data_IF_704702862073
#
_entry.id   IF_704702862073
#
_cell.length_a   1.000
_cell.length_b   1.000
_cell.length_c   1.000
_cell.angle_alpha   90.00
_cell.angle_beta   90.00
_cell.angle_gamma   90.00
#
_symmetry.space_group_name_H-M   'P 1'
#
loop_
_entity.id
_entity.type
_entity.pdbx_description
1 polymer ?
#
# COMPACT_ATOMS: atom_id res chain seq x y z
N UNK A 1 -17.38 22.55 -25.87
CA UNK A 1 -18.02 21.65 -24.68
C UNK A 1 -16.98 21.61 -23.97
N UNK A 2 -17.01 22.50 -22.78
CA UNK A 2 -16.57 22.90 -22.00
C UNK A 2 -15.82 21.15 -21.07
N UNK A 3 -14.74 21.22 -20.59
CA UNK A 3 -14.39 20.08 -19.80
C UNK A 3 -14.71 20.39 -17.99
N UNK A 4 -15.20 20.13 -17.59
CA UNK A 4 -15.42 19.94 -15.84
C UNK A 4 -14.44 20.48 -15.09
N UNK A 5 -14.39 21.89 -14.64
CA UNK A 5 -12.71 22.10 -13.72
C UNK A 5 -13.57 21.75 -12.57
N UNK A 6 -14.00 20.65 -11.95
CA UNK A 6 -14.41 20.19 -10.66
C UNK A 6 -13.56 18.95 -10.03
N UNK A 7 -12.55 18.47 -10.91
CA UNK A 7 -11.70 17.01 -10.40
C UNK A 7 -10.47 17.50 -10.00
N UNK A 8 -9.66 18.71 -10.03
CA UNK A 8 -8.40 19.00 -9.57
C UNK A 8 -8.21 19.48 -7.71
N UNK A 9 -9.51 19.18 -7.11
CA UNK A 9 -9.06 19.78 -5.81
C UNK A 9 -9.06 18.88 -4.68
N UNK A 10 -8.67 17.61 -4.65
CA UNK A 10 -8.61 17.18 -3.50
C UNK A 10 -7.17 16.84 -3.19
N UNK A 11 -6.18 17.57 -3.30
CA UNK A 11 -4.61 17.48 -3.21
C UNK A 11 -4.03 18.35 -2.36
N UNK A 12 -4.69 19.35 -1.83
CA UNK A 12 -4.30 19.92 -0.65
C UNK A 12 -4.82 20.12 0.31
N UNK A 13 -4.14 18.93 1.50
CA UNK A 13 -3.60 19.03 2.55
C UNK A 13 -3.01 19.90 2.94
N UNK A 14 -2.49 21.14 2.89
CA UNK A 14 -1.50 21.37 3.97
C UNK A 14 -1.50 21.43 5.18
N UNK A 15 0.06 20.20 5.49
CA UNK A 15 -0.11 20.49 7.28
C UNK A 15 0.66 21.88 7.14
N UNK A 16 0.34 22.76 7.79
CA UNK A 16 0.65 23.82 8.47
C UNK A 16 1.29 23.43 9.93
N UNK A 17 2.42 22.37 10.68
CA UNK A 17 2.32 22.98 12.13
C UNK A 17 3.15 23.90 12.10
N UNK A 18 2.58 24.50 13.12
CA UNK A 18 3.18 25.63 13.82
C UNK A 18 3.53 25.25 15.28
N UNK A 19 5.06 25.62 15.08
CA UNK A 19 5.85 24.96 16.63
C UNK A 19 5.95 26.11 17.25
N UNK A 20 4.68 26.43 17.75
CA UNK A 20 5.17 27.39 18.72
C UNK A 20 5.88 27.29 20.15
N UNK A 21 7.00 27.67 19.72
CA UNK A 21 8.93 27.58 20.50
C UNK A 21 9.12 28.65 21.71
N UNK A 22 7.57 29.01 22.21
CA UNK A 22 7.94 29.88 23.38
C UNK A 22 7.41 29.72 24.61
N UNK A 23 8.58 28.90 25.43
CA UNK A 23 8.28 29.01 26.68
C UNK A 23 9.89 28.58 27.15
N UNK A 24 10.54 29.80 27.93
CA UNK A 24 11.85 30.30 28.68
C UNK A 24 11.94 29.39 29.66
N UNK A 25 12.17 27.89 29.84
CA UNK A 25 11.86 26.82 30.66
C UNK A 25 13.27 25.94 29.75
N UNK A 26 14.59 26.14 29.96
CA UNK A 26 15.52 25.32 29.58
C UNK A 26 15.47 24.34 30.13
N UNK A 27 14.85 23.43 28.85
CA UNK A 27 14.48 22.11 29.44
C UNK A 27 16.00 21.07 28.57
N UNK A 28 16.20 20.23 29.05
CA UNK A 28 17.11 19.08 28.63
C UNK A 28 16.82 18.40 27.15
N UNK A 29 17.18 18.73 25.83
CA UNK A 29 16.99 18.09 24.90
C UNK A 29 17.78 16.39 24.84
N UNK A 30 17.02 15.29 24.37
CA UNK A 30 16.78 14.14 24.54
C UNK A 30 16.88 13.42 23.55
N UNK A 31 17.95 12.92 23.20
CA UNK A 31 17.85 12.14 21.62
C UNK A 31 18.29 10.80 22.07
N UNK A 32 17.17 10.04 21.33
CA UNK A 32 17.12 8.78 21.41
C UNK A 32 17.42 8.00 20.28
N UNK A 33 18.98 7.26 19.63
CA UNK A 33 18.74 7.05 18.61
C UNK A 33 19.39 5.18 18.50
N UNK A 34 18.46 4.23 17.88
CA UNK A 34 18.76 2.91 18.63
C UNK A 34 19.03 2.61 19.84
N UNK A 35 20.49 1.95 20.20
CA UNK A 35 20.83 1.65 21.64
C UNK A 35 21.88 3.21 22.07
N UNK A 36 22.04 3.86 21.92
CA UNK A 36 22.35 4.80 21.81
C UNK A 36 21.49 6.28 22.14
N UNK A 37 22.06 7.10 23.59
CA UNK A 37 21.59 8.30 24.23
C UNK A 37 22.35 8.90 23.79
N UNK A 38 21.45 10.79 23.21
CA UNK A 38 22.49 11.98 23.74
C UNK A 38 21.66 12.63 24.20
N UNK A 39 22.13 13.50 25.49
CA UNK A 39 21.97 14.26 26.03
C UNK A 39 22.31 15.41 26.07
N UNK A 40 21.86 16.42 25.66
CA UNK A 40 22.00 18.18 25.79
C UNK A 40 21.73 19.05 26.75
N UNK A 41 22.84 19.69 27.60
CA UNK A 41 22.80 20.45 28.51
C UNK A 41 22.02 21.73 27.80
N UNK A 42 20.79 22.10 28.59
CA UNK A 42 19.79 23.18 28.30
C UNK A 42 20.77 24.80 28.69
N UNK A 43 21.86 24.54 29.03
CA UNK A 43 22.69 26.34 29.61
C UNK A 43 23.67 25.83 28.40
N UNK A 44 23.07 27.12 27.61
CA UNK A 44 24.16 27.69 26.25
C UNK A 44 24.69 28.94 27.27
N UNK A 45 25.82 28.03 27.53
CA UNK A 45 27.37 28.97 28.14
C UNK A 45 28.15 28.45 27.28
N UNK A 46 29.26 29.52 27.13
CA UNK A 46 30.21 29.23 26.45
C UNK A 46 31.48 28.78 27.18
N UNK A 47 31.25 28.46 28.66
CA UNK A 47 31.97 27.49 29.72
C UNK A 47 31.79 26.05 29.44
N UNK A 48 33.12 25.61 29.86
CA UNK A 48 33.31 24.13 29.93
C UNK A 48 32.58 23.45 30.83
N UNK A 49 31.17 23.12 30.14
CA UNK A 49 30.13 22.10 31.26
C UNK A 49 30.71 20.50 31.28
N UNK A 50 29.94 20.44 32.56
CA UNK A 50 30.79 19.13 33.79
C UNK A 50 29.22 18.31 33.60
N UNK A 51 29.12 17.12 33.04
CA UNK A 51 28.01 16.06 33.85
C UNK A 51 28.41 15.07 35.07
N UNK A 52 28.00 15.01 35.87
CA UNK A 52 27.73 13.77 36.84
C UNK A 52 26.66 12.91 36.35
N UNK A 53 27.13 11.93 36.80
CA UNK A 53 26.70 10.85 35.80
C UNK A 53 26.62 9.58 37.32
N UNK A 54 25.99 8.63 37.32
CA UNK A 54 26.35 7.29 38.17
C UNK A 54 28.02 6.34 37.17
N UNK A 55 28.36 6.72 36.51
CA UNK A 55 29.33 5.90 35.54
C UNK A 55 30.58 7.08 36.20
N UNK A 56 30.48 7.90 36.29
CA UNK A 56 31.71 8.80 36.82
C UNK A 56 31.25 10.46 35.95
N UNK A 57 32.40 11.67 36.22
CA UNK A 57 32.15 13.17 35.54
C UNK A 57 32.62 12.96 34.39
N UNK A 58 31.93 13.83 33.58
CA UNK A 58 32.14 13.58 31.83
C UNK A 58 32.12 15.39 31.50
N UNK A 59 33.17 15.72 30.67
CA UNK A 59 32.74 17.11 30.24
C UNK A 59 32.69 16.72 28.72
N UNK A 60 32.08 18.05 28.34
CA UNK A 60 31.13 18.21 26.95
C UNK A 60 29.61 18.73 27.19
N UNK A 61 29.66 20.16 25.78
CA UNK A 61 28.15 20.34 26.06
C UNK A 61 26.91 19.32 25.74
N UNK A 62 27.32 18.06 24.77
CA UNK A 62 26.76 16.93 24.44
C UNK A 62 27.45 15.51 25.42
N UNK A 63 26.21 14.61 25.80
CA UNK A 63 26.54 13.79 26.93
C UNK A 63 25.97 12.51 25.71
N UNK A 64 27.16 11.76 25.15
CA UNK A 64 26.66 10.70 24.55
C UNK A 64 26.88 9.29 25.49
N UNK A 65 25.80 8.33 25.77
CA UNK A 65 25.76 7.01 26.28
C UNK A 65 25.04 6.25 25.28
N UNK A 66 26.62 5.30 24.83
CA UNK A 66 26.45 4.14 23.73
C UNK A 66 25.84 3.14 24.95
N UNK A 67 25.49 2.38 24.21
CA UNK A 67 24.56 0.82 24.36
C UNK A 67 23.74 0.93 26.24
N UNK A 68 22.87 1.91 26.18
CA UNK A 68 22.05 2.39 27.17
C UNK A 68 21.13 1.32 27.95
N UNK A 69 21.44 1.02 29.03
CA UNK A 69 20.72 -0.41 29.90
C UNK A 69 19.33 0.80 30.26
N UNK A 70 18.66 0.27 30.54
CA UNK A 70 17.40 0.41 31.61
C UNK A 70 17.68 0.56 33.12
N UNK A 71 18.75 -0.78 33.39
CA UNK A 71 19.20 -0.91 34.93
C UNK A 71 19.82 -0.40 35.49
N UNK A 72 20.98 -0.35 34.29
CA UNK A 72 22.81 0.86 34.60
C UNK A 72 22.72 2.05 34.61
N UNK A 73 22.04 2.58 33.57
CA UNK A 73 21.98 3.95 32.95
C UNK A 73 20.78 4.53 33.56
N UNK A 74 19.80 4.12 33.87
CA UNK A 74 18.51 4.99 34.63
C UNK A 74 19.00 5.69 35.73
N UNK A 75 18.67 6.67 35.65
CA UNK A 75 18.71 7.92 36.85
C UNK A 75 18.69 9.33 36.54
N UNK A 76 19.97 10.07 37.79
CA UNK A 76 19.72 11.45 37.75
C UNK A 76 20.88 11.49 37.13
N UNK A 77 21.00 12.65 35.52
CA UNK A 77 21.70 13.25 35.15
C UNK A 77 22.20 14.70 35.54
N UNK A 78 22.91 15.26 35.71
CA UNK A 78 23.03 16.84 36.18
C UNK A 78 24.74 17.16 35.41
N UNK A 79 24.16 18.56 34.43
CA UNK A 79 24.64 19.56 34.17
C UNK A 79 25.22 20.58 34.57
N UNK A 80 26.07 20.53 34.76
CA UNK A 80 26.93 21.65 36.05
C UNK A 80 27.87 22.41 35.19
N UNK A 81 27.90 24.24 35.17
CA UNK A 81 29.51 24.97 34.97
C UNK A 81 29.25 25.49 36.14
N UNK A 82 30.81 26.06 36.13
CA UNK A 82 31.17 27.09 37.44
C UNK A 82 30.28 28.37 37.64
N UNK A 83 29.61 28.41 36.93
CA UNK A 83 29.07 29.86 37.29
C UNK A 83 27.55 29.41 37.28
N UNK A 84 27.08 28.10 37.26
CA UNK A 84 25.20 28.57 37.08
C UNK A 84 25.13 26.93 37.80
N UNK A 85 23.50 26.84 38.63
CA UNK A 85 23.48 25.75 39.12
C UNK A 85 23.29 24.62 38.91
N UNK A 86 23.15 23.14 39.26
CA UNK A 86 23.08 22.24 38.93
C UNK A 86 21.66 21.66 38.40
N UNK A 87 21.38 21.80 37.45
CA UNK A 87 20.18 21.19 36.93
C UNK A 87 20.04 19.72 36.69
N UNK A 88 18.94 19.06 37.25
CA UNK A 88 19.18 17.45 37.43
C UNK A 88 17.91 17.28 36.63
N UNK A 89 18.20 16.38 35.65
CA UNK A 89 16.80 14.96 34.29
C UNK A 89 17.11 13.73 35.55
N UNK A 90 15.44 13.06 35.48
CA UNK A 90 15.94 12.03 35.73
C UNK A 90 15.28 11.09 34.49
N UNK A 91 16.42 10.86 33.98
CA UNK A 91 16.26 9.78 32.42
C UNK A 91 15.87 7.95 32.45
N UNK A 92 14.83 7.60 32.02
CA UNK A 92 14.46 6.26 32.50
C UNK A 92 13.51 6.24 30.99
N UNK A 93 14.82 5.22 30.46
CA UNK A 93 14.45 4.96 28.76
C UNK A 93 14.42 4.00 28.61
N UNK A 94 14.20 3.07 27.53
CA UNK A 94 13.98 1.78 27.42
C UNK A 94 14.56 1.78 25.66
N UNK A 95 15.72 1.81 25.77
CA UNK A 95 16.58 0.90 23.82
C UNK A 95 16.29 -0.23 24.00
N UNK A 96 16.52 -0.43 22.56
CA UNK A 96 16.08 -2.01 21.92
C UNK A 96 17.22 -1.57 20.55
N UNK A 97 17.38 -2.53 20.26
CA UNK A 97 18.74 -2.76 19.21
C UNK A 97 17.34 -3.74 17.71
N UNK A 98 17.11 -2.76 16.58
CA UNK A 98 16.39 -2.67 15.39
C UNK A 98 15.04 -2.06 15.95
N UNK A 99 14.96 -1.86 16.88
CA UNK A 99 13.50 -0.92 17.25
C UNK A 99 13.28 0.44 16.30
N UNK A 100 11.96 -0.19 15.57
CA UNK A 100 11.43 1.23 14.86
C UNK A 100 10.50 2.22 15.42
N UNK A 101 10.88 3.07 15.69
CA UNK A 101 9.65 4.18 15.92
C UNK A 101 8.57 4.23 15.19
N UNK A 102 7.11 3.60 15.85
CA UNK A 102 6.07 3.52 14.84
C UNK A 102 5.66 4.57 15.77
N UNK A 103 5.57 5.58 14.61
CA UNK A 103 4.91 6.92 14.75
C UNK A 103 3.96 6.51 13.59
N UNK A 104 3.04 7.21 14.26
CA UNK A 104 0.93 7.30 13.91
C UNK A 104 1.43 7.63 12.26
N UNK A 105 1.76 8.57 11.80
CA UNK A 105 1.92 9.05 10.49
C UNK A 105 2.51 7.78 9.69
N UNK A 106 3.74 7.51 10.22
CA UNK A 106 4.60 6.03 9.20
C UNK A 106 3.48 4.95 9.53
N UNK A 107 2.66 4.33 10.50
CA UNK A 107 1.75 3.67 9.81
C UNK A 107 0.25 3.91 9.21
N UNK A 108 -0.10 5.04 9.38
CA UNK A 108 -0.59 5.57 8.71
C UNK A 108 -0.47 5.76 6.69
N UNK A 109 0.69 5.84 6.32
CA UNK A 109 1.73 6.04 5.28
C UNK A 109 1.78 4.79 4.70
N UNK A 110 1.71 3.57 5.71
CA UNK A 110 2.13 2.00 4.96
C UNK A 110 1.00 1.33 4.55
N UNK A 111 -0.32 1.86 5.36
CA UNK A 111 -1.49 1.64 5.17
C UNK A 111 -2.20 2.04 3.28
N UNK A 112 -1.46 3.40 3.52
CA UNK A 112 -2.17 4.08 2.07
C UNK A 112 -1.28 3.31 1.27
N UNK A 113 -0.16 3.24 1.10
CA UNK A 113 0.78 2.18 0.67
C UNK A 113 0.32 0.67 -0.39
N UNK A 114 -0.18 0.41 0.80
CA UNK A 114 -1.08 -1.30 0.53
C UNK A 114 -1.79 -0.69 -0.08
N UNK A 115 -3.06 -0.03 0.26
CA UNK A 115 -4.30 0.08 -0.48
C UNK A 115 -3.62 0.48 -2.02
N UNK A 116 -3.00 1.36 -2.11
CA UNK A 116 -2.38 1.90 -3.49
C UNK A 116 -1.71 0.89 -4.25
N UNK A 117 -1.08 -0.02 -3.47
CA UNK A 117 -0.33 -1.12 -4.73
C UNK A 117 -1.44 -2.16 -4.74
N UNK A 118 -2.29 -2.68 -3.79
CA UNK A 118 -3.28 -3.27 -4.26
C UNK A 118 -4.47 -2.67 -5.47
N UNK A 119 -4.83 -1.95 -5.08
CA UNK A 119 -5.85 -1.12 -6.12
C UNK A 119 -4.92 -0.83 -7.99
N UNK A 120 -3.41 -0.05 -7.31
CA UNK A 120 -2.86 -0.79 -8.78
C UNK A 120 -2.68 -1.40 -9.10
N UNK A 121 -2.50 -2.59 -8.81
CA UNK A 121 -2.29 -4.27 -9.47
C UNK A 121 -3.59 -4.91 -9.76
N UNK A 122 -4.53 -4.73 -9.20
CA UNK A 122 -6.17 -4.93 -9.41
C UNK A 122 -6.00 -4.13 -10.39
N UNK A 123 -5.99 -2.89 -10.82
CA UNK A 123 -6.35 -2.08 -12.36
C UNK A 123 -5.33 -2.85 -12.99
N UNK A 124 -4.02 -3.16 -12.95
CA UNK A 124 -3.04 -3.43 -14.16
C UNK A 124 -3.56 -5.03 -14.86
N UNK A 125 -3.65 -5.53 -14.04
CA UNK A 125 -4.50 -7.06 -14.32
C UNK A 125 -5.71 -6.88 -15.27
N UNK A 126 -6.42 -6.25 -14.38
CA UNK A 126 -7.68 -6.03 -15.25
C UNK A 126 -7.43 -5.43 -16.37
N UNK A 127 -6.62 -4.06 -16.64
CA UNK A 127 -6.21 -3.68 -18.37
C UNK A 127 -5.73 -4.29 -18.99
N UNK A 128 -4.78 -5.52 -18.29
CA UNK A 128 -4.08 -6.29 -19.41
C UNK A 128 -4.55 -7.66 -19.58
N UNK A 129 -6.12 -8.05 -18.95
CA UNK A 129 -6.74 -9.00 -19.09
C UNK A 129 -7.92 -8.77 -20.38
N UNK A 130 -8.51 -7.01 -20.07
CA UNK A 130 -8.78 -6.70 -21.62
C UNK A 130 -7.92 -6.07 -22.67
N UNK A 131 -7.04 -5.42 -22.61
CA UNK A 131 -6.25 -5.48 -23.79
C UNK A 131 -5.64 -7.20 -24.48
N UNK A 132 -6.13 -8.31 -23.85
CA UNK A 132 -5.79 -9.62 -24.51
C UNK A 132 -6.96 -9.51 -25.02
N UNK A 133 -8.13 -9.43 -24.14
CA UNK A 133 -9.30 -9.68 -25.30
C UNK A 133 -9.44 -9.11 -26.28
N UNK A 134 -8.64 -7.62 -26.54
CA UNK A 134 -8.80 -6.99 -27.95
C UNK A 134 -7.78 -7.82 -29.09
N UNK A 135 -6.49 -8.52 -28.28
CA UNK A 135 -5.08 -8.83 -29.17
C UNK A 135 -5.62 -10.81 -29.51
N UNK A 136 -6.39 -11.12 -28.71
CA UNK A 136 -7.19 -12.67 -29.20
C UNK A 136 -7.96 -12.10 -30.29
N UNK A 137 -7.20 -12.47 -31.92
CA UNK A 137 -8.04 -12.51 -32.95
C UNK A 137 -9.54 -12.96 -33.04
N UNK A 138 -10.30 -12.50 -33.17
CA UNK A 138 -11.26 -13.19 -33.01
C UNK A 138 -11.16 -14.28 -33.84
N UNK A 139 -10.91 -15.55 -33.08
CA UNK A 139 -11.46 -16.59 -33.93
C UNK A 139 -13.15 -16.64 -34.18
N UNK A 140 -12.79 -16.46 -35.94
CA UNK A 140 -13.93 -15.86 -36.50
C UNK A 140 -15.42 -16.41 -36.17
N UNK A 141 -16.11 -16.02 -35.20
CA UNK A 141 -17.73 -16.37 -34.55
C UNK A 141 -18.11 -15.77 -35.32
N UNK A 142 -18.24 -16.66 -36.56
CA UNK A 142 -19.13 -16.05 -37.87
C UNK A 142 -20.14 -15.14 -37.73
N UNK A 143 -20.57 -13.43 -37.62
CA UNK A 143 -21.74 -13.51 -38.17
C UNK A 143 -22.51 -14.10 -39.51
N UNK A 144 -22.87 -14.79 -38.93
CA UNK A 144 -23.83 -16.13 -39.80
C UNK A 144 -25.15 -16.24 -39.29
N UNK A 145 -25.98 -15.45 -39.94
CA UNK A 145 -27.05 -16.15 -40.06
C UNK A 145 -26.90 -17.64 -40.51
N UNK A 146 -27.81 -18.22 -40.08
CA UNK A 146 -27.54 -19.74 -40.88
C UNK A 146 -26.99 -20.37 -41.53
N UNK A 147 -25.49 -20.54 -41.32
CA UNK A 147 -24.45 -21.91 -42.05
C UNK A 147 -23.86 -22.54 -41.54
N UNK A 148 -24.67 -23.35 -41.62
CA UNK A 148 -23.64 -25.00 -41.01
C UNK A 148 -21.64 -25.15 -41.59
N UNK A 149 -21.20 -25.57 -40.13
CA UNK A 149 -20.00 -25.50 -40.81
C UNK A 149 -19.56 -26.64 -41.62
N UNK A 150 -19.12 -26.19 -42.73
CA UNK A 150 -18.97 -27.24 -43.88
C UNK A 150 -17.78 -27.62 -43.69
N UNK A 151 -17.62 -29.02 -42.97
CA UNK A 151 -16.52 -30.01 -42.96
C UNK A 151 -15.47 -30.14 -43.95
N UNK A 152 -13.96 -29.79 -43.63
CA UNK A 152 -12.93 -29.99 -44.53
C UNK A 152 -12.98 -31.17 -45.82
N UNK A 153 -12.80 -31.46 -46.31
CA UNK A 153 -12.63 -32.92 -47.24
C UNK A 153 -14.10 -33.28 -47.68
N UNK A 154 -15.08 -33.24 -48.30
CA UNK A 154 -15.55 -33.85 -49.21
C UNK A 154 -15.19 -34.86 -50.09
N UNK A 155 -14.72 -36.27 -49.49
CA UNK A 155 -14.86 -37.31 -50.63
C UNK A 155 -16.82 -37.61 -51.05
N UNK A 156 -16.91 -37.30 -51.86
CA UNK A 156 -18.63 -37.28 -52.03
C UNK A 156 -18.62 -38.72 -52.42
N UNK A 157 -19.65 -39.71 -51.42
CA UNK A 157 -19.87 -40.97 -51.60
C UNK A 157 -20.77 -41.11 -53.09
N UNK A 158 -20.57 -41.92 -53.92
CA UNK A 158 -21.02 -42.27 -55.51
C UNK A 158 -22.61 -41.94 -55.36
N UNK A 159 -23.11 -41.23 -55.90
CA UNK A 159 -24.68 -40.65 -55.73
C UNK A 159 -25.87 -41.99 -55.84
N UNK A 160 -26.19 -42.14 -54.79
CA UNK A 160 -27.69 -43.19 -54.27
C UNK A 160 -28.42 -43.34 -55.12
N UNK A 161 -28.13 -44.68 -56.39
CA UNK A 161 -29.64 -44.80 -57.51
C UNK A 161 -30.94 -44.80 -57.21
N UNK A 162 -31.28 -43.58 -56.79
CA UNK A 162 -32.99 -43.42 -57.09
C UNK A 162 -33.23 -43.40 -55.65
N UNK A 163 -33.88 -42.11 -55.05
CA UNK A 163 -34.57 -42.36 -53.48
C UNK A 163 -35.92 -42.63 -54.04
N UNK A 164 -35.94 -43.90 -53.36
CA UNK A 164 -37.35 -44.25 -53.39
C UNK A 164 -38.78 -43.41 -52.80
N UNK A 165 -38.38 -42.16 -52.29
CA UNK A 165 -39.06 -41.28 -51.44
C UNK A 165 -39.11 -40.09 -52.00
N UNK A 166 -39.93 -39.44 -52.29
CA UNK A 166 -39.34 -37.35 -52.99
C UNK A 166 -39.07 -36.91 -52.02
N UNK A 167 -38.38 -35.75 -51.96
CA UNK A 167 -38.32 -35.55 -50.95
C UNK A 167 -38.69 -33.77 -50.07
N UNK A 168 -38.80 -34.40 -49.12
CA UNK A 168 -40.26 -33.75 -48.08
C UNK A 168 -39.98 -32.66 -48.01
N UNK A 169 -41.11 -31.73 -49.26
CA UNK A 169 -40.95 -30.32 -48.76
C UNK A 169 -41.29 -29.12 -47.71
N UNK A 170 -40.98 -28.88 -46.75
CA UNK A 170 -40.61 -28.54 -45.82
C UNK A 170 -41.84 -26.98 -46.13
N UNK A 171 -42.80 -27.09 -45.64
CA UNK A 171 -43.50 -26.16 -45.53
C UNK A 171 -45.47 -26.48 -45.23
N UNK A 172 -45.86 -27.37 -45.71
CA UNK A 172 -47.06 -27.95 -45.66
C UNK A 172 -47.21 -29.12 -44.83
N UNK A 173 -48.65 -28.86 -44.25
CA UNK A 173 -48.62 -30.31 -42.97
C UNK A 173 -48.84 -31.08 -43.56
N UNK A 174 -48.03 -32.28 -43.57
CA UNK A 174 -47.98 -33.64 -44.15
C UNK A 174 -49.03 -34.35 -43.45
N UNK A 175 -50.27 -34.96 -44.36
CA UNK A 175 -51.43 -35.59 -44.02
C UNK A 175 -51.30 -36.46 -42.87
N UNK A 176 -49.91 -37.27 -42.52
CA UNK A 176 -50.26 -37.87 -41.10
C UNK A 176 -49.68 -37.26 -39.88
N UNK A 177 -49.36 -36.04 -39.69
CA UNK A 177 -49.26 -35.25 -38.78
C UNK A 177 -49.93 -34.91 -37.65
N UNK A 178 -51.34 -35.70 -37.90
CA UNK A 178 -52.05 -35.68 -36.57
C UNK A 178 -52.46 -36.80 -35.83
N UNK A 179 -51.69 -37.81 -35.86
CA UNK A 179 -52.23 -38.93 -35.11
C UNK A 179 -51.71 -39.20 -34.06
N UNK A 180 -50.99 -38.14 -33.13
CA UNK A 180 -51.15 -38.52 -31.74
C UNK A 180 -51.32 -37.07 -30.66
N UNK A 181 -52.82 -37.73 -31.05
CA UNK A 181 -53.78 -36.62 -29.34
C UNK A 181 -54.10 -38.47 -28.94
N UNK A 182 -53.29 -38.86 -28.04
CA UNK A 182 -53.41 -39.56 -27.20
C UNK A 182 -52.98 -39.07 -25.14
N UNK A 183 -53.32 -38.60 -25.01
CA UNK A 183 -54.42 -38.49 -23.96
C UNK A 183 -54.89 -37.75 -22.87
N UNK A 184 -55.79 -37.91 -22.03
CA UNK A 184 -56.22 -37.15 -20.95
C UNK A 184 -55.47 -37.50 -19.92
#
# INVERSE_FOLDING_TARGET
>A
MPVPQWWLGIMLVGAWGEEDDDDNDAEYKVSISGIKVELTCPLDTTDEISWDTKRGKKTGHTLTVENFSELDDSGYYTCYTTAKKHHRLYLKARVCENCLEVDLMTVVTVIIVDICSTLGLLLVVYYWSKNRKTKAKPVTRAAGAGGRPRGQNKQKPPPVPNPDYEPIRKGQRDLYAGLNHRGI
#
